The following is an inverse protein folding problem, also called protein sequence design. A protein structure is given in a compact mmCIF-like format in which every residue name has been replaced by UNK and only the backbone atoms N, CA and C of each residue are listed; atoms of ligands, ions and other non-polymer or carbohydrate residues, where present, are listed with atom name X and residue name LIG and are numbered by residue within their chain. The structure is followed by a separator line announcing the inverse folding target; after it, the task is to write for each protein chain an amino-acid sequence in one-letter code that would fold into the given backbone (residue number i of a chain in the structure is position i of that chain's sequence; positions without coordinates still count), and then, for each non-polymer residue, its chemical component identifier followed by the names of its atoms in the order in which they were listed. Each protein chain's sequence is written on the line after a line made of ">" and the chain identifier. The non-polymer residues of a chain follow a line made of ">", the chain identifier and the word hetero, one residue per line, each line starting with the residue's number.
data_IF_817311185590
#
_entry.id   IF_817311185590
#
_cell.length_a   1.000
_cell.length_b   1.000
_cell.length_c   1.000
_cell.angle_alpha   90.00
_cell.angle_beta   90.00
_cell.angle_gamma   90.00
#
_symmetry.space_group_name_H-M   'P 1'
#
loop_
_entity.id
_entity.type
_entity.pdbx_description
1 polymer ?
#
# COMPACT_ATOMS: atom_id res chain seq x y z
N UNK A 1 8.26 0.12 23.46
CA UNK A 1 7.76 1.59 22.21
C UNK A 1 6.86 0.36 21.43
N UNK A 2 5.90 1.04 21.56
CA UNK A 2 4.27 0.75 21.03
C UNK A 2 4.93 -0.21 19.48
N UNK A 3 5.21 -1.34 19.61
CA UNK A 3 5.60 -2.03 18.10
C UNK A 3 3.50 -2.29 17.84
N UNK A 4 3.08 -1.17 18.23
CA UNK A 4 1.37 -1.29 17.74
C UNK A 4 1.48 -2.19 16.21
N UNK A 5 0.17 -3.32 15.44
CA UNK A 5 -0.17 -3.35 14.36
C UNK A 5 -0.58 -2.52 13.65
N UNK A 6 -0.43 -2.44 12.64
CA UNK A 6 -1.34 -1.56 11.25
C UNK A 6 -1.15 -2.02 10.21
N UNK A 7 -2.44 -1.92 9.61
CA UNK A 7 -2.55 -2.33 8.29
C UNK A 7 -3.00 -1.40 7.49
N UNK A 8 -1.15 -0.78 6.92
CA UNK A 8 -1.36 -0.30 5.52
C UNK A 8 -2.26 -0.88 4.75
N UNK A 9 -3.54 0.17 4.18
CA UNK A 9 -4.72 -0.03 2.96
C UNK A 9 -4.21 0.93 2.37
N UNK A 10 -4.46 0.69 0.70
CA UNK A 10 -3.67 1.57 -0.59
C UNK A 10 -4.72 1.84 -1.22
N UNK A 11 -5.86 2.72 -1.44
CA UNK A 11 -6.90 2.79 -2.26
C UNK A 11 -6.41 3.86 -3.53
N UNK A 12 -7.18 2.80 -4.95
CA UNK A 12 -6.78 3.85 -5.96
C UNK A 12 -8.03 4.16 -6.32
N UNK A 13 -8.03 5.50 -7.66
CA UNK A 13 -9.17 5.60 -7.73
C UNK A 13 -8.44 5.90 -9.24
N UNK A 14 -9.49 5.48 -10.27
CA UNK A 14 -9.06 5.46 -11.60
C UNK A 14 -10.09 6.77 -12.64
N UNK A 15 -10.34 6.58 -13.86
CA UNK A 15 -10.73 8.21 -14.55
C UNK A 15 -12.35 7.68 -14.57
N UNK A 16 -12.78 6.81 -13.84
CA UNK A 16 -14.37 6.78 -13.99
C UNK A 16 -14.97 6.96 -12.29
N UNK A 17 -13.91 7.28 -11.57
CA UNK A 17 -14.08 7.70 -10.15
C UNK A 17 -14.03 6.56 -9.07
N UNK A 18 -14.01 5.32 -10.23
CA UNK A 18 -13.98 3.64 -9.27
C UNK A 18 -12.97 3.66 -8.43
N UNK A 19 -13.35 3.61 -6.97
CA UNK A 19 -12.11 3.08 -6.39
C UNK A 19 -11.95 1.92 -5.84
N UNK A 20 -10.67 1.54 -5.52
CA UNK A 20 -10.38 0.00 -5.39
C UNK A 20 -9.08 0.05 -4.51
N UNK A 21 -9.40 -1.22 -3.85
CA UNK A 21 -8.22 -1.84 -2.67
C UNK A 21 -7.38 -2.08 -3.30
N UNK A 22 -6.08 -1.66 -3.41
CA UNK A 22 -4.34 -2.11 -4.35
C UNK A 22 -4.04 -2.86 -3.32
N UNK A 23 -3.88 -2.58 -2.47
CA UNK A 23 -3.10 -3.30 -1.11
C UNK A 23 -3.37 -3.27 0.04
N UNK A 24 -3.14 -4.20 0.63
CA UNK A 24 -3.22 -4.68 1.97
C UNK A 24 -2.27 -5.41 2.35
N UNK A 25 -1.18 -4.96 3.33
CA UNK A 25 -0.23 -4.96 4.44
C UNK A 25 -0.64 -5.31 5.62
N UNK A 26 -0.02 -6.13 6.53
CA UNK A 26 0.18 -5.94 7.62
C UNK A 26 1.81 -5.75 7.66
N UNK A 27 1.30 -4.38 8.53
CA UNK A 27 2.93 -3.58 8.79
C UNK A 27 3.19 -3.20 10.25
N UNK A 28 3.62 -1.65 10.61
CA UNK A 28 3.95 -1.16 11.55
C UNK A 28 3.92 -0.10 11.15
N UNK A 29 3.37 0.51 12.26
CA UNK A 29 3.22 2.42 11.82
C UNK A 29 4.23 3.04 11.28
N UNK A 30 4.26 3.70 10.55
CA UNK A 30 5.16 4.46 9.90
C UNK A 30 6.41 3.89 9.44
N UNK A 31 6.20 2.57 9.10
CA UNK A 31 7.61 1.69 8.72
C UNK A 31 7.78 1.69 7.55
N UNK A 32 9.21 2.06 7.07
CA UNK A 32 9.56 1.93 6.28
C UNK A 32 9.90 0.30 5.25
N UNK A 33 9.94 -0.42 6.11
CA UNK A 33 9.45 -1.95 5.44
C UNK A 33 8.10 -2.32 5.15
N UNK A 34 7.26 -2.07 5.62
CA UNK A 34 5.87 -2.20 5.80
C UNK A 34 5.56 -1.19 4.06
N UNK A 35 5.79 -0.19 4.03
CA UNK A 35 5.81 0.89 2.73
C UNK A 35 6.69 -0.14 1.80
N UNK A 36 7.67 -0.65 1.99
CA UNK A 36 8.47 -0.96 0.82
C UNK A 36 7.93 -2.26 0.64
N UNK A 37 7.01 -2.90 1.48
CA UNK A 37 6.22 -4.24 0.58
C UNK A 37 4.83 -4.05 0.12
N UNK A 38 4.11 -2.81 0.71
CA UNK A 38 3.34 -1.98 -0.10
C UNK A 38 3.59 -1.90 -1.78
N UNK A 39 4.82 -0.94 -1.92
CA UNK A 39 5.73 -0.46 -3.20
C UNK A 39 5.60 -1.96 -3.89
N UNK A 40 6.12 -3.35 -3.70
CA UNK A 40 6.52 -4.17 -3.77
C UNK A 40 5.47 -4.63 -4.45
N UNK A 41 4.33 -5.13 -4.06
CA UNK A 41 2.93 -5.31 -4.01
C UNK A 41 2.19 -5.19 -5.31
N UNK A 42 1.96 -3.15 -5.58
CA UNK A 42 1.96 -2.62 -6.24
C UNK A 42 2.29 -3.05 -7.64
N UNK A 43 3.97 -3.03 -7.75
CA UNK A 43 4.55 -3.16 -8.84
C UNK A 43 4.61 -4.80 -9.19
N UNK A 44 4.24 -5.76 -8.55
CA UNK A 44 4.02 -7.06 -9.02
C UNK A 44 2.72 -6.70 -9.53
N UNK A 45 1.62 -6.18 -9.39
CA UNK A 45 0.36 -6.04 -10.16
C UNK A 45 0.26 -5.40 -11.83
N UNK A 46 1.83 -4.22 -11.88
CA UNK A 46 2.01 -3.69 -12.83
C UNK A 46 1.57 -2.42 -12.58
N UNK A 47 1.63 -1.47 -11.93
CA UNK A 47 1.04 -0.57 -11.45
C UNK A 47 2.48 0.46 -11.49
N UNK A 48 2.58 0.89 -12.20
CA UNK A 48 4.03 1.65 -12.10
C UNK A 48 3.73 3.28 -11.25
N UNK A 49 3.95 3.29 -10.72
CA UNK A 49 3.69 4.28 -9.61
C UNK A 49 5.53 5.29 -10.19
N UNK A 50 4.42 6.09 -10.69
CA UNK A 50 5.96 7.55 -11.28
C UNK A 50 6.68 7.74 -10.04
N UNK A 51 8.18 8.27 -10.33
CA UNK A 51 8.47 8.77 -9.03
C UNK A 51 8.17 10.24 -8.52
#
# INVERSE_FOLDING_TARGET
>A
MDDKLYLPVVIGVDNTSYKEVLAVVDGYRESEVSWLEVLSQLTCQDINISP
#
